data_IF_916018615000
#
_entry.id   IF_916018615000
#
_cell.length_a   1.000
_cell.length_b   1.000
_cell.length_c   1.000
_cell.angle_alpha   90.00
_cell.angle_beta   90.00
_cell.angle_gamma   90.00
#
_symmetry.space_group_name_H-M   'P 1'
#
loop_
_entity.id
_entity.type
_entity.pdbx_description
1 polymer ?
#
# COMPACT_ATOMS: atom_id res chain seq x y z
N UNK A 1 -33.64 -9.12 -7.29
CA UNK A 1 -34.32 -9.16 -8.50
C UNK A 1 -34.34 -10.28 -9.53
N UNK A 2 -35.35 -10.79 -10.01
CA UNK A 2 -34.65 -12.16 -10.76
C UNK A 2 -34.48 -11.59 -12.15
N UNK A 3 -32.56 -11.82 -12.65
CA UNK A 3 -31.93 -11.89 -13.32
C UNK A 3 -32.27 -13.33 -14.25
N UNK A 4 -31.27 -12.80 -15.79
CA UNK A 4 -31.13 -13.69 -16.78
C UNK A 4 -29.29 -13.44 -17.09
N UNK A 5 -28.12 -14.55 -17.21
CA UNK A 5 -27.36 -14.30 -17.66
C UNK A 5 -26.92 -14.75 -19.01
N UNK A 6 -26.48 -14.40 -20.27
CA UNK A 6 -25.95 -14.83 -20.95
C UNK A 6 -24.39 -15.16 -21.55
N UNK A 7 -23.96 -16.51 -21.33
CA UNK A 7 -22.37 -16.16 -21.64
C UNK A 7 -21.69 -16.09 -22.91
N UNK A 8 -22.78 -16.04 -23.84
CA UNK A 8 -22.06 -15.54 -25.26
C UNK A 8 -21.99 -14.05 -25.24
N UNK A 9 -22.34 -13.25 -24.56
CA UNK A 9 -22.54 -11.81 -24.56
C UNK A 9 -21.77 -11.54 -23.29
N UNK A 10 -22.17 -11.72 -22.41
CA UNK A 10 -21.43 -11.66 -20.99
C UNK A 10 -22.28 -10.68 -20.00
N UNK A 11 -23.23 -10.37 -20.49
CA UNK A 11 -24.57 -9.63 -20.61
C UNK A 11 -25.29 -10.16 -19.07
N UNK A 12 -25.71 -9.38 -18.52
CA UNK A 12 -27.06 -9.93 -17.26
C UNK A 12 -28.46 -9.01 -17.87
N UNK A 13 -29.49 -9.82 -18.27
CA UNK A 13 -30.92 -9.50 -18.36
C UNK A 13 -31.92 -9.43 -17.81
N UNK A 14 -32.02 -8.29 -16.98
CA UNK A 14 -33.54 -7.92 -16.10
C UNK A 14 -34.41 -8.82 -16.83
N UNK A 15 -35.61 -9.77 -15.88
CA UNK A 15 -36.64 -9.92 -16.41
C UNK A 15 -37.78 -9.16 -16.74
N UNK A 16 -37.32 -8.29 -16.04
CA UNK A 16 -38.74 -6.96 -15.75
C UNK A 16 -38.45 -5.98 -16.87
N UNK A 17 -37.35 -6.37 -18.06
CA UNK A 17 -37.13 -5.31 -19.31
C UNK A 17 -37.84 -6.03 -21.00
N UNK A 18 -38.38 -6.02 -21.29
CA UNK A 18 -38.24 -6.51 -22.27
C UNK A 18 -37.68 -6.42 -23.60
N UNK A 19 -36.66 -6.92 -23.85
CA UNK A 19 -35.64 -7.16 -24.90
C UNK A 19 -35.82 -7.34 -26.31
N UNK A 20 -35.72 -6.69 -27.23
CA UNK A 20 -36.44 -7.24 -28.39
C UNK A 20 -35.70 -8.52 -29.43
N UNK A 21 -34.15 -8.84 -28.81
CA UNK A 21 -33.75 -9.88 -29.15
C UNK A 21 -32.56 -10.43 -27.92
N UNK A 22 -32.75 -11.33 -27.54
CA UNK A 22 -32.44 -12.29 -26.20
C UNK A 22 -31.55 -13.26 -27.29
N UNK A 23 -30.06 -13.27 -26.35
CA UNK A 23 -29.50 -14.31 -27.13
C UNK A 23 -30.42 -15.82 -26.32
N UNK A 24 -30.22 -16.78 -26.94
CA UNK A 24 -30.68 -18.15 -27.25
C UNK A 24 -30.38 -19.38 -25.68
N UNK A 25 -28.96 -18.68 -25.30
CA UNK A 25 -28.45 -19.09 -24.48
C UNK A 25 -28.51 -18.54 -22.97
N UNK A 26 -29.13 -17.57 -22.56
CA UNK A 26 -29.55 -16.75 -21.20
C UNK A 26 -30.26 -17.92 -20.25
N UNK A 27 -29.72 -17.62 -19.34
CA UNK A 27 -30.95 -18.88 -18.04
C UNK A 27 -30.24 -17.80 -16.69
N UNK A 28 -31.68 -18.39 -15.95
CA UNK A 28 -31.83 -17.83 -14.60
C UNK A 28 -30.83 -17.35 -13.73
N UNK A 29 -30.18 -16.52 -12.82
CA UNK A 29 -28.90 -16.50 -11.92
C UNK A 29 -29.82 -16.12 -10.54
N UNK A 30 -29.12 -16.90 -9.27
CA UNK A 30 -29.67 -16.55 -8.27
C UNK A 30 -29.23 -14.99 -7.97
N UNK A 31 -29.93 -14.20 -6.95
CA UNK A 31 -29.94 -13.46 -6.47
C UNK A 31 -28.50 -13.37 -5.62
N UNK A 32 -27.71 -14.21 -4.93
CA UNK A 32 -26.75 -14.40 -4.40
C UNK A 32 -25.51 -14.51 -6.00
N UNK A 33 -25.79 -15.29 -6.66
CA UNK A 33 -24.89 -15.14 -7.99
C UNK A 33 -24.53 -14.12 -8.67
N UNK A 34 -25.92 -13.19 -8.87
CA UNK A 34 -25.75 -12.18 -9.77
C UNK A 34 -24.72 -11.03 -8.67
N UNK A 35 -25.18 -10.72 -7.55
CA UNK A 35 -24.16 -9.96 -6.34
C UNK A 35 -22.80 -10.60 -6.38
N UNK A 36 -22.86 -11.89 -6.38
CA UNK A 36 -21.30 -12.35 -5.99
C UNK A 36 -20.32 -11.98 -7.92
N UNK A 37 -20.97 -11.95 -8.71
CA UNK A 37 -20.44 -11.56 -10.32
C UNK A 37 -20.22 -10.13 -10.06
N UNK A 38 -21.13 -9.66 -9.36
CA UNK A 38 -20.60 -7.44 -9.17
C UNK A 38 -19.80 -7.40 -8.86
N UNK A 39 -19.67 -8.28 -7.66
CA UNK A 39 -18.58 -8.02 -6.49
C UNK A 39 -17.19 -8.13 -6.93
N UNK A 40 -16.88 -9.49 -8.14
CA UNK A 40 -15.99 -10.12 -8.56
C UNK A 40 -15.48 -8.86 -9.58
N UNK A 41 -16.12 -8.61 -10.68
CA UNK A 41 -16.06 -7.42 -11.56
C UNK A 41 -16.04 -6.05 -11.18
N UNK A 42 -16.46 -5.48 -9.64
CA UNK A 42 -15.69 -4.22 -9.00
C UNK A 42 -14.65 -4.20 -8.17
N UNK A 43 -14.10 -5.58 -7.78
CA UNK A 43 -12.72 -5.65 -7.45
C UNK A 43 -11.83 -5.47 -8.67
N UNK A 44 -11.85 -5.33 -9.69
CA UNK A 44 -11.01 -5.98 -10.68
C UNK A 44 -11.15 -7.37 -11.44
N UNK A 45 -11.63 -8.19 -10.68
CA UNK A 45 -11.75 -9.77 -11.02
C UNK A 45 -12.84 -10.51 -11.99
N UNK A 46 -12.75 -11.64 -12.52
CA UNK A 46 -13.70 -11.62 -13.27
C UNK A 46 -14.69 -12.98 -12.82
N UNK A 47 -15.57 -13.54 -13.78
CA UNK A 47 -16.31 -14.36 -13.39
C UNK A 47 -17.28 -14.87 -14.72
N UNK A 48 -17.26 -16.37 -14.36
CA UNK A 48 -17.57 -17.12 -15.30
C UNK A 48 -18.85 -18.01 -14.89
N UNK A 49 -20.05 -18.22 -15.71
CA UNK A 49 -20.98 -19.46 -15.20
C UNK A 49 -20.71 -20.85 -15.77
N UNK A 50 -19.94 -21.92 -15.31
CA UNK A 50 -19.17 -23.17 -15.67
C UNK A 50 -20.72 -24.49 -15.20
N UNK A 51 -21.05 -25.14 -16.53
CA UNK A 51 -22.69 -25.81 -15.78
C UNK A 51 -23.64 -24.94 -14.51
N UNK A 52 -23.92 -24.23 -15.41
CA UNK A 52 -24.86 -23.25 -14.23
C UNK A 52 -24.04 -22.93 -12.69
N UNK A 53 -22.88 -23.07 -12.86
CA UNK A 53 -22.22 -22.74 -11.17
C UNK A 53 -21.65 -21.60 -11.64
N UNK A 54 -21.77 -20.56 -10.68
CA UNK A 54 -20.87 -19.04 -10.86
C UNK A 54 -18.98 -19.56 -10.19
N UNK A 55 -18.08 -19.18 -10.99
CA UNK A 55 -16.74 -19.06 -10.78
C UNK A 55 -16.41 -18.01 -10.98
N UNK A 56 -15.71 -17.34 -9.73
CA UNK A 56 -14.83 -16.02 -9.59
C UNK A 56 -13.73 -16.39 -9.73
N UNK A 57 -12.91 -15.51 -10.45
CA UNK A 57 -11.60 -15.20 -10.21
C UNK A 57 -11.21 -14.07 -9.96
N UNK A 58 -9.98 -13.80 -8.94
CA UNK A 58 -9.58 -13.08 -8.19
C UNK A 58 -8.74 -12.12 -9.15
N UNK A 59 -9.23 -10.58 -9.25
CA UNK A 59 -7.97 -9.70 -9.39
C UNK A 59 -6.49 -10.44 -9.46
N UNK A 60 -5.75 -10.43 -10.55
CA UNK A 60 -4.61 -10.28 -10.57
C UNK A 60 -3.68 -9.79 -9.48
N UNK A 61 -2.90 -10.52 -8.76
CA UNK A 61 -2.06 -9.89 -7.42
C UNK A 61 -1.19 -8.67 -7.98
N UNK A 62 -1.44 -7.35 -7.39
CA UNK A 62 -0.57 -6.50 -7.94
C UNK A 62 0.81 -6.66 -8.02
N UNK A 63 1.61 -6.36 -8.71
CA UNK A 63 3.46 -6.83 -8.92
C UNK A 63 3.94 -6.48 -7.41
N UNK A 64 5.15 -6.84 -6.99
CA UNK A 64 5.52 -6.47 -5.94
C UNK A 64 6.34 -5.26 -5.73
N UNK A 65 6.87 -5.14 -6.98
CA UNK A 65 7.72 -3.85 -7.49
C UNK A 65 6.77 -2.65 -7.68
N UNK A 66 5.62 -2.78 -7.88
CA UNK A 66 4.24 -1.57 -7.57
C UNK A 66 4.13 -1.14 -6.79
N UNK A 67 3.70 -1.86 -5.75
CA UNK A 67 3.79 -1.86 -4.41
C UNK A 67 4.36 -1.18 -3.66
N UNK A 68 6.05 -1.80 -3.92
CA UNK A 68 7.28 -1.15 -2.71
C UNK A 68 7.20 0.22 -2.91
N UNK A 69 7.65 0.38 -4.34
CA UNK A 69 7.40 1.72 -5.11
C UNK A 69 6.56 3.01 -3.96
N UNK A 70 5.27 2.89 -4.20
CA UNK A 70 4.62 3.33 -3.30
C UNK A 70 4.55 3.74 -1.56
N UNK A 71 5.18 2.28 -1.34
CA UNK A 71 5.49 2.36 0.38
C UNK A 71 6.82 3.25 0.34
N UNK A 72 7.69 2.81 -0.69
CA UNK A 72 9.40 3.57 -0.23
C UNK A 72 8.92 5.16 -0.75
N UNK A 73 8.26 5.86 -1.60
CA UNK A 73 7.81 7.15 -1.70
C UNK A 73 7.39 7.66 -0.53
N UNK A 74 6.12 7.13 0.64
CA UNK A 74 5.95 7.31 1.74
C UNK A 74 6.96 7.28 2.97
N UNK A 75 8.04 5.98 2.76
CA UNK A 75 9.31 6.44 3.68
C UNK A 75 10.32 7.59 3.21
N UNK A 76 10.04 7.90 2.13
CA UNK A 76 10.84 9.30 1.34
C UNK A 76 10.11 10.26 2.31
N UNK A 77 9.26 10.14 2.39
CA UNK A 77 7.90 12.14 2.60
C UNK A 77 8.61 11.60 4.28
N UNK A 78 8.34 10.84 4.92
CA UNK A 78 8.82 10.53 6.27
C UNK A 78 9.95 11.11 6.66
N UNK A 79 11.00 10.20 5.83
CA UNK A 79 12.47 10.62 6.43
C UNK A 79 12.29 12.26 6.16
N UNK A 80 12.03 12.95 4.60
CA UNK A 80 12.28 14.82 5.10
C UNK A 80 11.67 14.98 6.13
N UNK A 81 10.46 14.68 6.35
CA UNK A 81 10.02 15.44 7.90
C UNK A 81 10.90 15.09 8.93
N UNK A 82 11.40 14.21 9.05
CA UNK A 82 12.88 13.79 10.34
C UNK A 82 14.11 14.70 10.07
N UNK A 83 14.55 14.84 8.82
CA UNK A 83 15.63 15.59 8.31
C UNK A 83 15.26 17.14 8.21
N UNK A 84 14.24 17.46 8.27
CA UNK A 84 14.06 18.83 8.53
C UNK A 84 13.85 19.24 10.30
N UNK A 85 12.74 18.63 10.78
CA UNK A 85 13.12 18.58 12.54
C UNK A 85 14.70 17.89 13.00
N UNK A 86 15.33 17.37 12.73
CA UNK A 86 16.99 16.88 13.01
C UNK A 86 17.92 18.11 12.76
N UNK A 87 17.38 18.60 11.69
CA UNK A 87 18.18 20.06 10.60
C UNK A 87 17.98 21.67 12.21
N UNK A 88 16.65 21.65 12.32
CA UNK A 88 16.62 22.72 13.75
C UNK A 88 17.39 22.39 15.09
N UNK A 89 17.17 21.05 15.42
CA UNK A 89 17.88 20.81 16.62
C UNK A 89 19.39 20.80 16.33
N UNK A 90 19.41 19.89 15.23
CA UNK A 90 21.00 20.29 14.87
C UNK A 90 22.05 21.80 15.11
N UNK A 91 21.17 22.63 14.64
CA UNK A 91 21.42 23.90 14.60
C UNK A 91 21.43 24.60 16.10
N UNK A 92 20.80 24.45 16.77
CA UNK A 92 20.23 24.09 17.82
C UNK A 92 21.64 24.35 19.27
N UNK A 93 22.01 22.88 18.36
CA UNK A 93 23.38 22.48 19.46
C UNK A 93 24.24 22.62 19.17
N UNK A 94 24.39 23.00 17.56
CA UNK A 94 25.69 23.97 17.57
C UNK A 94 26.07 25.38 17.35
N UNK A 95 24.76 26.26 18.09
CA UNK A 95 24.60 27.07 18.81
C UNK A 95 25.38 27.31 20.41
N UNK A 96 24.71 26.61 21.15
CA UNK A 96 24.91 25.74 22.37
C UNK A 96 26.49 25.31 22.49
N UNK A 97 27.46 25.14 21.61
CA UNK A 97 28.39 24.08 21.91
C UNK A 97 28.68 22.55 21.95
N UNK A 98 27.21 21.75 21.65
CA UNK A 98 27.24 20.79 21.77
C UNK A 98 27.49 19.94 20.45
N UNK A 99 28.90 19.57 20.43
CA UNK A 99 29.03 18.82 19.83
C UNK A 99 28.99 17.57 19.74
N UNK A 100 28.49 16.64 20.32
CA UNK A 100 28.06 15.32 19.87
C UNK A 100 27.09 15.22 20.14
N UNK A 101 25.86 16.06 19.98
CA UNK A 101 24.27 16.09 19.38
C UNK A 101 24.57 16.38 17.68
N UNK A 102 25.66 17.26 17.23
CA UNK A 102 25.95 17.82 16.08
C UNK A 102 26.34 17.04 15.40
N UNK A 103 27.35 16.10 16.39
CA UNK A 103 27.83 15.00 15.56
C UNK A 103 26.79 13.95 15.34
N UNK A 104 25.77 12.89 16.33
CA UNK A 104 24.75 12.37 16.24
C UNK A 104 24.01 12.53 14.96
N UNK A 105 23.61 14.08 15.27
CA UNK A 105 22.52 14.47 14.20
C UNK A 105 23.29 13.85 12.56
N UNK A 106 24.32 14.25 12.19
CA UNK A 106 25.10 14.41 11.07
C UNK A 106 25.17 13.12 10.57
N UNK A 107 25.61 11.69 11.55
CA UNK A 107 25.55 10.37 11.26
C UNK A 107 24.47 9.56 11.25
N UNK A 108 23.30 10.10 11.96
CA UNK A 108 22.01 9.89 11.52
C UNK A 108 21.12 10.55 10.44
N UNK A 109 21.88 11.58 9.90
CA UNK A 109 21.35 12.42 8.35
C UNK A 109 21.49 11.38 7.43
N UNK A 110 23.28 10.97 7.31
CA UNK A 110 23.64 10.26 6.32
C UNK A 110 22.93 8.67 6.40
N UNK A 111 22.49 7.63 7.23
CA UNK A 111 21.80 6.43 7.44
C UNK A 111 20.66 7.17 6.80
N UNK A 112 19.30 8.49 7.43
CA UNK A 112 18.33 8.29 6.72
C UNK A 112 18.25 9.17 5.81
N UNK A 113 19.49 8.98 4.43
CA UNK A 113 19.33 9.62 3.24
C UNK A 113 19.65 8.11 2.27
N UNK A 114 20.09 6.88 3.05
CA UNK A 114 20.63 5.40 2.28
C UNK A 114 18.74 4.67 3.07
N UNK A 115 18.16 5.57 3.67
CA UNK A 115 17.47 4.16 4.19
C UNK A 115 16.33 3.55 3.42
N UNK A 116 15.82 4.12 2.20
CA UNK A 116 15.54 3.47 0.93
C UNK A 116 16.18 2.55 0.26
N UNK A 117 17.99 2.44 0.47
CA UNK A 117 18.68 1.73 -0.83
C UNK A 117 19.28 0.80 -0.09
N UNK A 118 19.30 0.64 1.53
CA UNK A 118 20.05 0.20 2.52
C UNK A 118 19.87 -1.03 2.40
N UNK A 119 21.12 -2.20 2.45
CA UNK A 119 21.19 -3.90 2.15
C UNK A 119 20.21 -4.40 2.53
N UNK A 120 19.73 -4.07 3.76
CA UNK A 120 18.32 -4.59 4.48
C UNK A 120 17.25 -4.15 3.86
N UNK A 121 16.82 -3.15 3.24
CA UNK A 121 15.89 -2.76 2.53
C UNK A 121 15.99 -3.50 1.11
N UNK A 122 16.86 -3.27 0.43
CA UNK A 122 17.29 -3.61 -1.24
C UNK A 122 17.03 -5.47 -1.23
N UNK A 123 17.36 -6.19 0.31
CA UNK A 123 17.08 -7.59 -0.44
C UNK A 123 15.32 -7.75 0.13
N UNK A 124 14.11 -7.11 0.30
CA UNK A 124 13.11 -7.11 0.92
C UNK A 124 12.51 -7.77 -0.50
N UNK A 125 11.97 -9.12 -0.43
CA UNK A 125 11.04 -9.80 -1.44
C UNK A 125 9.64 -9.94 -1.41
N UNK A 126 9.20 -9.42 -0.47
CA UNK A 126 7.92 -8.78 -0.22
C UNK A 126 7.40 -7.78 1.07
N UNK A 127 5.84 -7.10 1.28
CA UNK A 127 5.86 -6.09 1.42
C UNK A 127 5.53 -6.25 3.21
N UNK A 128 5.89 -7.69 3.89
CA UNK A 128 6.23 -7.54 5.56
C UNK A 128 7.56 -7.53 5.91
N UNK A 129 8.14 -8.23 4.69
CA UNK A 129 9.91 -7.99 5.08
C UNK A 129 10.34 -6.52 4.56
N UNK A 130 9.71 -5.96 3.58
CA UNK A 130 10.08 -4.31 3.46
C UNK A 130 9.59 -3.63 4.51
N UNK A 131 8.44 -3.74 4.91
CA UNK A 131 8.06 -2.83 6.10
C UNK A 131 9.19 -2.86 7.31
N UNK A 132 9.59 -4.29 7.53
CA UNK A 132 10.35 -4.90 8.72
C UNK A 132 11.89 -3.99 8.72
N UNK A 133 11.94 -4.23 7.75
CA UNK A 133 13.56 -3.68 7.51
C UNK A 133 13.14 -2.13 7.74
N UNK A 134 12.74 -1.63 6.53
CA UNK A 134 12.48 0.20 6.61
C UNK A 134 12.34 0.33 8.22
N UNK A 135 11.40 -0.31 9.72
CA UNK A 135 10.79 0.17 10.86
C UNK A 135 12.13 0.01 11.32
N UNK A 136 12.96 -1.09 11.28
CA UNK A 136 14.34 -1.60 12.30
C UNK A 136 15.54 -0.70 12.05
N UNK A 137 15.52 -0.12 10.34
CA UNK A 137 16.25 0.53 9.97
C UNK A 137 16.07 2.07 10.56
N UNK A 138 14.89 2.76 10.68
CA UNK A 138 14.52 3.74 11.61
C UNK A 138 14.92 3.61 13.05
N UNK A 139 14.37 2.99 13.52
CA UNK A 139 14.39 2.26 15.09
C UNK A 139 15.85 2.42 15.78
N UNK A 140 17.23 2.03 14.67
CA UNK A 140 18.49 1.68 14.98
C UNK A 140 18.89 2.79 14.94
N UNK A 141 19.13 4.00 13.78
CA UNK A 141 19.05 5.51 13.78
C UNK A 141 18.39 5.97 15.17
N UNK A 142 16.88 6.18 15.16
CA UNK A 142 16.59 6.48 16.19
C UNK A 142 17.44 6.45 17.83
N UNK A 143 17.98 5.09 17.89
CA UNK A 143 18.53 4.83 18.86
C UNK A 143 19.73 5.20 19.08
N UNK A 144 20.36 5.68 17.94
CA UNK A 144 21.53 6.46 18.51
C UNK A 144 21.78 8.07 18.44
N UNK A 145 20.34 8.36 18.72
CA UNK A 145 19.86 10.25 19.26
C UNK A 145 19.88 10.54 20.36
N UNK A 146 19.85 11.55 21.15
CA UNK A 146 19.27 12.42 22.33
C UNK A 146 17.89 11.69 22.04
N UNK A 147 17.11 12.13 23.81
CA UNK A 147 15.86 11.66 24.01
C UNK A 147 14.74 13.39 22.90
N UNK A 148 15.66 14.70 22.69
CA UNK A 148 14.80 14.87 22.08
C UNK A 148 14.99 14.63 20.41
N UNK A 149 16.16 14.53 20.00
CA UNK A 149 16.00 14.22 18.34
C UNK A 149 15.24 12.95 18.36
N UNK A 150 14.90 12.26 18.89
CA UNK A 150 14.24 10.94 19.05
C UNK A 150 13.19 10.81 18.16
N UNK A 151 12.37 12.26 19.58
CA UNK A 151 11.19 12.58 19.20
C UNK A 151 10.37 12.72 17.50
N UNK A 152 11.55 13.97 17.12
CA UNK A 152 11.42 13.78 15.68
C UNK A 152 10.97 12.61 14.67
N UNK A 153 11.61 11.26 15.03
CA UNK A 153 11.04 9.97 14.57
C UNK A 153 9.79 9.67 15.11
N UNK A 154 9.30 10.14 16.09
CA UNK A 154 7.67 9.51 16.53
C UNK A 154 6.90 10.22 15.96
N UNK A 155 7.30 11.84 15.96
CA UNK A 155 6.26 12.88 15.20
C UNK A 155 5.85 12.33 13.79
N UNK A 156 6.69 12.43 13.12
CA UNK A 156 6.87 11.86 11.42
C UNK A 156 6.36 10.51 11.24
N UNK A 157 6.61 9.56 12.29
CA UNK A 157 5.78 8.55 12.03
C UNK A 157 3.87 8.53 12.41
N UNK A 158 3.12 9.59 13.35
CA UNK A 158 2.36 10.22 13.30
C UNK A 158 1.69 10.79 12.07
N UNK A 159 2.49 11.21 11.65
CA UNK A 159 1.59 12.36 10.52
C UNK A 159 1.35 11.54 9.09
N UNK A 160 1.90 10.54 8.90
CA UNK A 160 1.23 9.99 7.71
C UNK A 160 -0.93 10.23 7.97
N UNK A 161 -1.22 10.40 6.51
CA UNK A 161 -2.84 10.24 6.10
C UNK A 161 -2.97 9.27 6.11
N UNK A 162 -4.36 9.01 6.83
CA UNK A 162 -4.96 7.42 6.66
C UNK A 162 -5.70 7.69 4.87
#
# INVERSE_FOLDING_TARGET
MPVRYSPSTGFFYPVNITYQDIPSDVFEVSEADHLAAHAARASGGSFKFVKGTLRTTPPPAMPYARVSAAYLDSVRARRDAILNRLAGIGFAAMADGDADTVRAITAARACLLDITICPTVAAAQDMAALQAAVNAEFARIAATLSDEARRAFDEAGTAAPQ
#
